data_IF_212182450668
#
_entry.id   IF_212182450668
#
_cell.length_a   1.000
_cell.length_b   1.000
_cell.length_c   1.000
_cell.angle_alpha   90.00
_cell.angle_beta   90.00
_cell.angle_gamma   90.00
#
_symmetry.space_group_name_H-M   'P 1'
#
loop_
_entity.id
_entity.type
_entity.pdbx_description
1 polymer ?
#
# COMPACT_ATOMS: atom_id res chain seq x y z
N UNK A 1 -0.88 -10.45 33.69
CA UNK A 1 -1.05 -11.36 32.60
C UNK A 1 -2.40 -12.06 32.35
N UNK A 2 -2.81 -12.73 33.33
CA UNK A 2 -4.03 -13.92 33.63
C UNK A 2 -4.97 -12.18 33.29
N UNK A 3 -5.18 -11.23 33.68
CA UNK A 3 -6.07 -10.41 33.01
C UNK A 3 -6.07 -9.96 31.41
N UNK A 4 -4.86 -10.47 30.87
CA UNK A 4 -4.78 -10.21 29.67
C UNK A 4 -4.82 -11.30 28.77
N UNK A 5 -4.87 -12.59 29.32
CA UNK A 5 -5.67 -13.72 28.82
C UNK A 5 -6.65 -14.03 28.59
N UNK A 6 -7.56 -13.45 29.51
CA UNK A 6 -8.95 -13.48 30.39
C UNK A 6 -9.64 -12.68 28.67
N UNK A 7 -8.80 -11.92 28.42
CA UNK A 7 -9.46 -10.97 27.02
C UNK A 7 -9.98 -11.46 25.88
N UNK A 8 -9.57 -12.70 25.38
CA UNK A 8 -10.10 -13.37 24.36
C UNK A 8 -11.57 -14.23 24.46
N UNK A 9 -11.34 -14.88 25.89
CA UNK A 9 -12.46 -15.37 26.29
C UNK A 9 -13.70 -14.33 26.35
N UNK A 10 -13.76 -13.47 27.34
CA UNK A 10 -14.51 -11.89 27.05
C UNK A 10 -15.30 -11.56 25.68
N UNK A 11 -13.97 -11.83 24.74
CA UNK A 11 -14.82 -11.32 23.56
C UNK A 11 -15.51 -12.06 22.62
N UNK A 12 -15.71 -13.58 23.46
CA UNK A 12 -16.50 -14.87 22.55
C UNK A 12 -17.96 -13.96 22.64
N UNK A 13 -18.39 -13.51 23.65
CA UNK A 13 -19.89 -13.36 24.31
C UNK A 13 -20.34 -11.91 24.26
N UNK A 14 -19.21 -10.91 24.76
CA UNK A 14 -19.04 -9.73 24.58
C UNK A 14 -17.67 -8.51 24.31
N UNK A 15 -18.04 -8.02 22.96
CA UNK A 15 -16.56 -7.53 22.03
C UNK A 15 -16.72 -6.07 22.86
N UNK A 16 -17.44 -5.71 23.38
CA UNK A 16 -17.48 -4.08 23.81
C UNK A 16 -16.42 -4.32 25.13
N UNK A 17 -17.09 -5.30 26.58
CA UNK A 17 -16.65 -5.35 27.62
C UNK A 17 -15.08 -6.18 27.51
N UNK A 18 -14.75 -6.50 26.08
CA UNK A 18 -13.26 -7.24 25.93
C UNK A 18 -12.27 -5.97 25.19
N UNK A 19 -12.90 -4.88 24.76
CA UNK A 19 -12.32 -3.78 24.29
C UNK A 19 -11.76 -2.72 25.30
N UNK A 20 -13.10 -2.67 26.31
CA UNK A 20 -13.28 -1.71 27.64
C UNK A 20 -11.72 -2.22 28.37
N UNK A 21 -11.99 -3.56 28.71
CA UNK A 21 -10.98 -4.51 29.20
C UNK A 21 -9.28 -4.51 28.63
N UNK A 22 -8.64 -4.33 26.98
CA UNK A 22 -7.89 -4.05 26.42
C UNK A 22 -7.49 -2.57 27.19
N UNK A 23 -8.37 -1.12 27.15
CA UNK A 23 -8.08 0.06 27.26
C UNK A 23 -7.80 -0.31 28.95
N UNK A 24 -8.50 -0.56 29.69
CA UNK A 24 -7.76 -0.96 31.45
C UNK A 24 -6.31 -0.99 30.99
N UNK A 25 -6.20 -2.36 30.40
CA UNK A 25 -4.83 -3.17 30.08
C UNK A 25 -3.26 -2.23 30.12
N UNK A 26 -4.24 -1.50 28.94
CA UNK A 26 -2.99 -0.62 28.06
C UNK A 26 -3.12 0.75 29.07
N UNK A 27 -3.75 1.38 29.60
CA UNK A 27 -3.76 2.48 31.06
C UNK A 27 -2.76 1.70 32.11
N UNK A 28 -2.89 0.65 32.58
CA UNK A 28 -2.43 0.10 33.59
C UNK A 28 -0.44 -0.26 33.45
N UNK A 29 -0.43 -0.42 31.52
CA UNK A 29 1.14 -0.61 31.08
C UNK A 29 1.45 1.11 30.89
N UNK A 30 0.98 1.90 31.12
CA UNK A 30 1.38 3.34 30.64
C UNK A 30 1.85 3.61 32.28
N UNK A 31 0.69 3.70 33.38
CA UNK A 31 1.26 3.77 34.83
C UNK A 31 2.26 3.09 35.05
N UNK A 32 2.39 1.67 34.34
CA UNK A 32 3.81 0.97 35.50
C UNK A 32 5.32 1.47 34.46
N UNK A 33 5.14 1.91 33.38
CA UNK A 33 6.21 2.42 32.76
C UNK A 33 6.05 4.02 32.99
N UNK A 34 5.76 4.74 33.79
CA UNK A 34 5.68 6.12 33.68
C UNK A 34 6.32 5.98 35.41
N UNK A 35 6.22 4.98 35.97
CA UNK A 35 6.47 4.52 37.60
C UNK A 35 7.75 3.45 37.62
N UNK A 36 8.26 3.29 36.32
CA UNK A 36 9.25 2.66 35.51
C UNK A 36 9.77 1.36 36.30
N UNK A 37 8.75 0.54 36.66
CA UNK A 37 8.79 -0.70 36.93
C UNK A 37 9.74 -1.57 36.66
N UNK A 38 10.83 -2.03 37.13
CA UNK A 38 11.80 -2.65 37.02
C UNK A 38 11.45 -4.55 37.00
N UNK A 39 10.47 -4.79 36.68
CA UNK A 39 9.47 -5.42 36.10
C UNK A 39 8.64 -5.70 34.41
N UNK A 40 8.83 -4.63 34.51
CA UNK A 40 8.19 -4.08 32.80
C UNK A 40 8.48 -5.14 31.65
N UNK A 41 9.86 -5.06 31.98
CA UNK A 41 10.93 -6.10 31.12
C UNK A 41 10.83 -7.50 31.15
N UNK A 42 10.24 -7.88 32.07
CA UNK A 42 10.05 -8.96 32.50
C UNK A 42 8.63 -9.51 31.73
N UNK A 43 7.78 -8.50 31.76
CA UNK A 43 6.03 -9.05 31.08
C UNK A 43 5.96 -8.70 30.09
N UNK A 44 7.19 -7.85 28.76
CA UNK A 44 6.98 -7.21 27.87
C UNK A 44 6.72 -7.97 26.45
N UNK A 45 7.68 -9.34 26.84
CA UNK A 45 7.37 -10.22 25.90
C UNK A 45 6.12 -10.79 26.02
N UNK A 46 5.54 -11.10 26.91
CA UNK A 46 4.44 -11.96 27.02
C UNK A 46 2.90 -10.99 26.93
N UNK A 47 3.01 -9.36 27.09
CA UNK A 47 2.16 -8.23 26.90
C UNK A 47 2.30 -7.87 25.13
N UNK A 48 3.21 -8.52 24.35
CA UNK A 48 3.04 -8.07 22.96
C UNK A 48 2.96 -9.54 22.36
N UNK A 49 3.19 -10.37 22.94
CA UNK A 49 2.51 -11.90 22.12
C UNK A 49 1.33 -12.39 22.69
N UNK A 50 0.42 -11.97 23.69
CA UNK A 50 -0.78 -12.38 24.22
C UNK A 50 -1.95 -11.88 22.99
N UNK A 51 -2.60 -12.23 22.59
CA UNK A 51 -3.86 -11.89 21.99
C UNK A 51 -5.00 -11.11 22.93
N UNK A 52 -4.90 -9.89 22.54
CA UNK A 52 -5.72 -8.79 23.47
C UNK A 52 -5.82 -7.52 23.22
N UNK A 53 -5.80 -6.97 21.44
CA UNK A 53 -6.18 -5.88 20.89
C UNK A 53 -7.13 -5.97 19.92
N UNK A 54 -7.70 -5.31 20.15
CA UNK A 54 -9.36 -5.31 18.43
C UNK A 54 -8.06 -4.88 17.09
N UNK A 55 -9.13 -5.47 16.10
CA UNK A 55 -8.58 -5.34 14.77
C UNK A 55 -9.99 -4.65 14.35
N UNK A 56 -9.34 -3.69 12.87
CA UNK A 56 -10.34 -2.62 12.50
C UNK A 56 -10.84 -3.28 11.01
N UNK A 57 -12.25 -3.34 11.50
CA UNK A 57 -13.14 -3.61 10.84
C UNK A 57 -13.30 -2.94 9.13
N UNK A 58 -13.65 -3.88 8.04
CA UNK A 58 -13.24 -2.67 6.62
C UNK A 58 -14.31 -1.83 6.88
N UNK A 59 -13.58 -0.23 6.83
CA UNK A 59 -14.22 0.59 6.71
C UNK A 59 -15.52 0.72 5.82
N UNK A 60 -16.40 1.66 6.36
CA UNK A 60 -17.25 1.55 5.14
C UNK A 60 -17.37 2.49 4.10
N UNK A 61 -17.82 1.84 2.68
CA UNK A 61 -17.85 2.39 1.85
C UNK A 61 -16.19 1.95 1.22
N UNK A 62 -15.69 1.56 1.60
CA UNK A 62 -13.82 1.43 1.36
C UNK A 62 -14.54 -0.39 -0.34
N UNK A 63 -13.89 0.04 -0.91
CA UNK A 63 -14.35 -1.13 -2.35
C UNK A 63 -13.55 -2.20 -2.11
N UNK A 64 -11.86 -1.89 -2.08
CA UNK A 64 -10.89 -3.10 -1.68
C UNK A 64 -10.98 -4.18 -0.92
N UNK A 65 -10.32 -4.73 -1.20
CA UNK A 65 -10.47 -6.50 -0.37
C UNK A 65 -9.60 -5.47 1.11
N UNK A 66 -10.09 -5.92 2.41
CA UNK A 66 -9.29 -5.42 3.59
C UNK A 66 -9.17 -6.34 4.23
N UNK A 67 -7.92 -6.74 5.01
CA UNK A 67 -7.66 -7.49 5.56
C UNK A 67 -8.36 -8.40 6.93
N UNK A 68 -8.77 -6.97 7.44
CA UNK A 68 -9.80 -7.27 8.47
C UNK A 68 -10.90 -7.47 8.32
N UNK A 69 -11.50 -8.19 7.28
CA UNK A 69 -12.95 -8.50 6.62
C UNK A 69 -12.56 -10.24 6.51
N UNK A 70 -11.29 -10.62 6.65
CA UNK A 70 -10.78 -12.28 6.85
C UNK A 70 -11.11 -12.80 8.47
N UNK A 71 -11.55 -11.47 9.09
CA UNK A 71 -11.75 -12.18 10.98
C UNK A 71 -12.91 -12.07 11.14
N UNK A 72 -13.01 -12.62 12.11
CA UNK A 72 -14.37 -12.76 13.01
C UNK A 72 -14.07 -11.59 14.09
N UNK A 73 -15.85 -10.71 14.30
CA UNK A 73 -15.52 -9.84 15.62
C UNK A 73 -14.89 -10.78 16.79
N UNK A 74 -14.76 -12.02 16.91
CA UNK A 74 -14.73 -12.42 18.03
C UNK A 74 -12.48 -12.84 18.29
N UNK A 75 -12.22 -12.84 17.13
CA UNK A 75 -10.95 -12.53 17.20
C UNK A 75 -10.27 -11.18 17.58
N UNK A 76 -9.34 -11.34 19.00
CA UNK A 76 -8.03 -10.57 19.33
C UNK A 76 -6.88 -11.07 18.63
N UNK A 77 -6.25 -10.23 18.88
CA UNK A 77 -4.88 -10.26 18.18
C UNK A 77 -3.39 -9.51 19.00
N UNK A 78 -2.44 -10.41 19.02
CA UNK A 78 -0.84 -9.81 19.22
C UNK A 78 -0.53 -8.89 18.99
N UNK A 79 0.44 -7.85 19.71
CA UNK A 79 0.67 -6.68 19.05
C UNK A 79 1.97 -6.85 17.97
N UNK A 80 2.26 -7.85 18.41
CA UNK A 80 3.10 -8.66 16.86
C UNK A 80 2.66 -8.89 15.51
N UNK A 81 1.48 -8.57 15.60
CA UNK A 81 0.36 -9.13 14.86
C UNK A 81 -0.38 -8.10 13.94
N UNK A 82 -0.05 -6.98 14.71
CA UNK A 82 -1.09 -6.04 14.30
C UNK A 82 -0.03 -4.73 13.51
N UNK A 83 -0.45 -3.64 12.60
CA UNK A 83 0.02 -2.45 12.27
C UNK A 83 -0.96 -1.28 13.12
N UNK A 84 -0.02 -0.04 13.18
CA UNK A 84 -1.13 0.91 13.49
C UNK A 84 -1.45 1.58 12.26
N UNK A 85 -2.50 2.64 12.58
CA UNK A 85 -3.27 3.61 11.61
C UNK A 85 -2.50 3.83 10.59
N UNK A 86 -0.80 4.50 11.07
CA UNK A 86 -0.34 4.86 9.94
C UNK A 86 0.56 4.77 8.96
N UNK A 87 0.55 3.18 9.50
CA UNK A 87 1.08 2.25 8.53
C UNK A 87 -0.24 1.63 7.48
N UNK A 88 -1.67 2.21 7.49
CA UNK A 88 -2.75 1.90 6.89
C UNK A 88 -2.82 1.30 5.39
N UNK A 89 -2.43 2.30 5.12
CA UNK A 89 -2.41 2.61 3.41
C UNK A 89 -1.17 1.79 2.93
N UNK A 90 -0.21 1.09 3.86
CA UNK A 90 0.87 0.76 3.26
C UNK A 90 0.53 -1.01 3.18
N UNK A 91 -0.24 -1.58 3.72
CA UNK A 91 -0.61 -2.95 4.43
C UNK A 91 -1.83 -2.85 4.58
N UNK A 92 -3.02 -2.22 4.59
CA UNK A 92 -4.55 -2.76 4.83
C UNK A 92 -5.11 -3.98 4.06
N UNK A 93 -4.37 -4.09 2.47
CA UNK A 93 -4.99 -5.01 2.16
C UNK A 93 -4.53 -7.18 2.79
N UNK A 94 -3.58 -6.72 2.81
CA UNK A 94 -2.19 -8.06 3.69
C UNK A 94 -2.40 -7.89 5.00
N UNK A 95 -2.58 -6.87 5.80
CA UNK A 95 -1.43 -6.65 7.25
C UNK A 95 -3.62 -6.45 8.16
N UNK A 96 -3.48 -6.84 9.27
CA UNK A 96 -4.04 -6.46 10.11
C UNK A 96 -3.81 -5.09 10.82
N UNK A 97 -4.46 -4.04 10.83
CA UNK A 97 -4.62 -2.72 11.55
C UNK A 97 -5.14 -2.82 12.50
N UNK A 98 -4.69 -1.98 13.46
CA UNK A 98 -5.21 -1.86 15.05
C UNK A 98 -6.21 -1.02 14.98
N UNK A 99 -7.17 -1.37 16.17
CA UNK A 99 -8.73 -0.22 15.56
C UNK A 99 -8.16 0.21 17.56
N UNK A 100 -8.38 1.78 17.45
CA UNK A 100 -8.03 2.77 18.59
C UNK A 100 -9.64 3.07 18.58
N UNK A 101 -10.15 3.51 17.90
CA UNK A 101 -11.01 4.16 17.75
C UNK A 101 -12.37 4.16 17.05
N UNK A 102 -12.25 3.18 16.40
CA UNK A 102 -13.43 3.00 15.31
C UNK A 102 -14.64 3.36 15.38
N UNK A 103 -15.65 4.07 14.95
CA UNK A 103 -17.26 4.71 15.43
C UNK A 103 -17.73 3.52 15.25
N UNK A 104 -18.00 2.40 14.23
CA UNK A 104 -18.57 1.17 13.95
C UNK A 104 -18.21 -0.19 14.46
N UNK A 105 -16.68 0.06 15.05
CA UNK A 105 -16.60 -1.25 16.14
C UNK A 105 -15.76 -0.58 16.82
N UNK A 106 -16.19 -1.27 18.32
CA UNK A 106 -15.04 -0.62 19.52
C UNK A 106 -13.90 -0.93 19.17
N UNK A 107 -12.74 -0.02 19.39
CA UNK A 107 -11.48 -0.20 19.57
C UNK A 107 -11.39 -0.23 20.65
N UNK A 108 -9.98 -0.35 21.42
CA UNK A 108 -9.08 -0.20 22.63
C UNK A 108 -8.35 0.97 23.25
N UNK A 109 -9.17 2.30 23.10
CA UNK A 109 -8.93 2.94 23.27
C UNK A 109 -7.40 4.13 22.45
N UNK A 110 -7.42 5.07 23.15
CA UNK A 110 -5.74 6.04 22.09
C UNK A 110 -4.74 5.41 23.22
N UNK A 111 -3.80 4.99 22.27
CA UNK A 111 -2.55 4.68 23.06
C UNK A 111 -1.51 5.67 22.98
N UNK A 112 -0.89 5.68 24.14
CA UNK A 112 0.68 6.56 23.81
C UNK A 112 1.94 5.92 24.09
N UNK A 113 2.32 7.13 23.15
CA UNK A 113 3.85 6.95 22.49
C UNK A 113 4.62 5.47 23.21
N UNK A 114 4.68 5.81 24.59
CA UNK A 114 5.37 4.56 25.73
C UNK A 114 5.08 3.57 25.38
N UNK A 115 2.93 3.07 25.16
CA UNK A 115 3.07 2.17 25.51
C UNK A 115 2.81 1.22 23.74
N UNK A 116 2.91 1.98 23.22
CA UNK A 116 3.23 1.35 22.13
C UNK A 116 4.49 1.07 21.38
N UNK A 117 5.46 1.79 21.75
CA UNK A 117 7.15 1.41 21.46
C UNK A 117 6.98 0.05 22.79
N UNK A 118 6.29 -0.23 23.95
CA UNK A 118 6.48 -1.11 24.82
C UNK A 118 5.87 -2.31 24.15
N UNK A 119 4.88 -2.24 23.57
CA UNK A 119 4.21 -3.45 22.74
C UNK A 119 4.86 -3.62 21.02
N UNK A 120 6.03 -2.83 20.80
CA UNK A 120 6.21 -3.17 19.69
C UNK A 120 5.64 -2.54 18.53
N UNK A 121 4.39 -1.63 18.99
CA UNK A 121 3.51 -1.32 17.76
C UNK A 121 4.19 -0.16 16.89
N UNK A 122 5.32 0.19 17.57
CA UNK A 122 6.00 1.39 16.33
C UNK A 122 7.00 0.78 14.99
N UNK A 123 6.64 -0.31 14.77
CA UNK A 123 7.17 -0.91 14.01
C UNK A 123 7.10 -0.65 12.35
N UNK A 124 7.86 -0.41 11.37
CA UNK A 124 7.44 -0.05 9.72
C UNK A 124 7.47 -1.51 9.17
N UNK A 125 6.56 -1.60 8.20
CA UNK A 125 6.46 -2.46 7.26
C UNK A 125 7.68 -2.70 6.56
N UNK A 126 8.36 -3.68 6.59
CA UNK A 126 9.35 -4.08 5.23
C UNK A 126 8.95 -3.61 3.59
N UNK A 127 9.75 -3.40 2.97
CA UNK A 127 10.41 -2.96 1.70
C UNK A 127 9.35 -4.01 0.86
N UNK A 128 9.44 -5.57 0.93
CA UNK A 128 8.96 -6.59 0.78
C UNK A 128 7.39 -6.31 0.93
N UNK A 129 6.88 -6.11 2.44
CA UNK A 129 5.27 -5.92 2.14
C UNK A 129 4.92 -5.23 1.62
N UNK A 130 5.40 -4.01 1.58
CA UNK A 130 5.10 -2.65 0.69
C UNK A 130 4.99 -2.87 -1.36
N UNK A 131 5.74 -4.23 -1.23
CA UNK A 131 5.61 -4.14 -2.62
C UNK A 131 3.94 -5.01 -3.03
N UNK A 132 4.30 -6.04 -2.12
CA UNK A 132 3.47 -6.72 -1.94
C UNK A 132 2.18 -6.41 -2.30
N UNK A 133 2.08 -5.45 -1.16
CA UNK A 133 0.41 -4.19 -1.33
C UNK A 133 0.23 -3.66 -2.61
N UNK A 134 1.27 -2.88 -3.27
CA UNK A 134 1.61 -2.28 -4.54
C UNK A 134 0.66 -3.10 -5.17
N UNK A 135 1.28 -4.49 -5.38
CA UNK A 135 1.20 -5.64 -6.53
C UNK A 135 -0.42 -6.04 -6.32
N UNK A 136 -0.90 -5.82 -4.93
CA UNK A 136 -2.57 -6.12 -4.83
C UNK A 136 -3.35 -5.44 -4.83
N UNK A 137 -2.55 -3.66 -4.85
CA UNK A 137 -3.97 -3.06 -5.17
C UNK A 137 -3.61 -3.03 -7.15
N UNK A 138 -2.94 -3.03 -7.20
CA UNK A 138 -2.42 -3.26 -8.66
C UNK A 138 -3.31 -4.07 -9.78
N UNK A 139 -4.12 -5.34 -8.98
CA UNK A 139 -4.93 -5.86 -9.55
C UNK A 139 -6.34 -5.38 -9.74
N UNK A 140 -6.56 -4.84 -9.37
CA UNK A 140 -8.07 -3.74 -9.17
C UNK A 140 -7.61 -2.88 -10.19
N UNK A 141 -8.10 -2.86 -11.40
CA UNK A 141 -7.53 -2.39 -12.66
C UNK A 141 -9.44 -1.49 -13.25
N UNK A 142 -10.62 -2.08 -12.49
CA UNK A 142 -11.65 -1.70 -12.72
C UNK A 142 -12.45 -0.73 -11.68
N UNK A 143 -11.81 0.63 -12.44
CA UNK A 143 -12.54 1.93 -11.99
C UNK A 143 -11.98 2.22 -10.16
N UNK A 144 -10.79 2.93 -10.59
CA UNK A 144 -10.19 2.89 -9.30
C UNK A 144 -10.82 4.38 -8.77
N UNK A 145 -10.90 4.12 -7.79
CA UNK A 145 -11.29 4.95 -6.26
C UNK A 145 -10.32 5.30 -6.10
N UNK A 146 -10.59 6.89 -4.94
CA UNK A 146 -9.75 7.38 -3.85
C UNK A 146 -8.83 6.57 -2.99
N UNK A 147 -9.27 5.98 -2.43
CA UNK A 147 -8.88 4.52 -2.03
C UNK A 147 -7.38 3.55 -2.80
N UNK A 148 -8.10 2.90 -4.01
CA UNK A 148 -6.65 2.86 -4.59
C UNK A 148 -5.61 3.64 -4.72
N UNK A 149 -5.84 5.18 -5.17
CA UNK A 149 -5.21 6.48 -5.27
C UNK A 149 -4.20 6.23 -4.14
N UNK A 150 -4.97 6.44 -3.25
CA UNK A 150 -4.18 6.79 -1.77
C UNK A 150 -3.56 5.72 -1.16
N UNK A 151 -3.70 4.40 -1.47
CA UNK A 151 -2.78 3.22 -1.40
C UNK A 151 -1.65 3.21 -2.01
N UNK A 152 -1.70 3.94 -3.26
CA UNK A 152 -1.06 3.49 -4.81
C UNK A 152 0.55 4.98 -4.05
N UNK A 153 -0.71 5.82 -3.96
CA UNK A 153 0.73 7.31 -3.23
C UNK A 153 1.34 6.74 -2.55
N UNK A 154 0.68 6.17 -0.72
CA UNK A 154 1.35 6.03 0.02
C UNK A 154 2.81 4.71 0.04
N UNK A 155 2.12 3.71 -1.04
CA UNK A 155 3.39 2.82 -1.08
C UNK A 155 4.87 3.30 -2.44
N UNK A 156 4.23 4.07 -3.18
CA UNK A 156 5.42 4.87 -3.89
C UNK A 156 5.85 5.90 -2.89
N UNK A 157 5.71 6.63 -1.94
CA UNK A 157 6.12 7.46 -0.95
C UNK A 157 7.41 6.63 -0.48
N UNK A 158 6.87 5.17 0.15
CA UNK A 158 7.40 4.58 0.91
C UNK A 158 8.81 3.83 0.32
N UNK A 159 8.37 3.36 -0.88
CA UNK A 159 9.60 2.87 -1.14
C UNK A 159 10.32 3.57 -2.01
N UNK A 160 9.87 5.07 -2.25
CA UNK A 160 11.00 6.28 -2.78
C UNK A 160 11.71 6.69 -1.81
N UNK A 161 11.11 6.70 -0.64
CA UNK A 161 12.59 6.65 0.27
C UNK A 161 12.90 5.85 0.96
N UNK A 162 12.38 4.45 0.68
CA UNK A 162 13.56 2.91 0.89
C UNK A 162 14.60 2.39 0.05
N UNK A 163 14.45 3.10 -1.28
CA UNK A 163 15.06 2.85 -2.40
C UNK A 163 17.11 3.38 -2.17
N UNK A 164 16.50 4.80 -1.28
CA UNK A 164 17.48 6.02 -0.66
C UNK A 164 18.26 5.76 0.14
N UNK A 165 18.07 3.91 0.72
CA UNK A 165 18.86 4.14 2.40
C UNK A 165 19.82 3.11 1.69
N UNK A 166 19.39 2.45 0.79
CA UNK A 166 20.78 1.66 0.46
C UNK A 166 20.27 0.76 -1.06
N UNK A 167 21.56 -0.05 -1.54
CA UNK A 167 21.78 -0.27 -3.09
C UNK A 167 21.06 -1.89 -2.97
N UNK A 168 21.05 -2.50 -2.06
CA UNK A 168 20.19 -4.22 -2.22
C UNK A 168 19.02 -3.64 -2.21
N UNK A 169 18.23 -2.80 -1.18
CA UNK A 169 16.73 -2.19 -0.88
C UNK A 169 16.53 -1.94 -2.38
N UNK A 170 17.13 -0.90 -3.20
CA UNK A 170 17.25 -0.66 -4.69
C UNK A 170 16.87 -1.70 -5.28
N UNK A 171 17.76 -2.38 -5.46
CA UNK A 171 17.87 -3.89 -6.38
C UNK A 171 16.88 -4.58 -6.05
N UNK A 172 16.38 -4.95 -4.89
CA UNK A 172 15.02 -5.50 -4.81
C UNK A 172 13.99 -4.71 -4.88
N UNK A 173 13.76 -3.65 -5.25
CA UNK A 173 12.04 -2.79 -5.40
C UNK A 173 12.28 -2.99 -6.85
N UNK A 174 13.55 -2.95 -7.73
CA UNK A 174 13.74 -3.01 -9.16
C UNK A 174 13.40 -4.10 -9.76
N UNK A 175 14.04 -4.89 -9.09
CA UNK A 175 13.48 -6.16 -9.63
C UNK A 175 12.57 -6.94 -9.28
N UNK A 176 11.60 -6.70 -8.52
CA UNK A 176 9.71 -6.85 -8.24
C UNK A 176 9.15 -6.10 -8.55
N UNK A 177 9.21 -4.79 -8.97
CA UNK A 177 8.56 -3.85 -9.74
C UNK A 177 8.64 -3.76 -11.38
N UNK A 178 9.81 -4.15 -11.70
CA UNK A 178 9.38 -3.58 -13.16
C UNK A 178 9.29 -4.63 -14.23
N UNK A 179 8.78 -5.99 -13.95
CA UNK A 179 8.04 -6.69 -14.83
C UNK A 179 6.71 -6.77 -14.38
N UNK A 180 5.76 -5.64 -13.72
CA UNK A 180 4.68 -5.41 -13.41
C UNK A 180 4.06 -4.28 -13.31
N UNK A 181 2.67 -4.66 -14.10
CA UNK A 181 2.18 -3.16 -13.84
C UNK A 181 1.67 -2.61 -12.82
N UNK A 182 2.32 -1.60 -12.12
CA UNK A 182 2.51 -0.66 -11.12
C UNK A 182 2.15 0.17 -11.04
N UNK A 183 2.46 1.11 -12.42
CA UNK A 183 2.57 2.66 -12.24
C UNK A 183 0.88 2.74 -12.52
N UNK A 184 0.07 3.71 -11.99
CA UNK A 184 -1.31 4.55 -12.06
C UNK A 184 -0.99 5.64 -13.04
N UNK A 185 -1.34 5.49 -13.88
CA UNK A 185 -2.21 6.29 -14.68
C UNK A 185 -3.13 6.74 -15.24
N UNK A 186 -3.79 7.61 -14.92
CA UNK A 186 -5.07 7.93 -15.05
C UNK A 186 -6.11 7.08 -14.29
N UNK A 187 -6.79 6.16 -14.79
CA UNK A 187 -7.52 5.07 -14.28
C UNK A 187 -6.93 3.23 -14.47
N UNK A 188 -5.75 3.27 -14.76
CA UNK A 188 -5.03 2.37 -15.11
C UNK A 188 -3.69 2.02 -14.73
N UNK A 189 -3.46 0.42 -14.24
CA UNK A 189 -1.94 0.11 -13.90
C UNK A 189 -1.25 -0.24 -15.22
N UNK A 190 -0.23 0.59 -15.71
CA UNK A 190 0.56 0.06 -16.30
C UNK A 190 1.93 -0.38 -16.21
N UNK A 191 3.07 -0.58 -17.46
CA UNK A 191 4.13 -1.50 -16.98
C UNK A 191 5.05 -0.39 -16.89
N UNK A 192 6.52 -0.04 -16.64
CA UNK A 192 7.25 1.01 -16.92
C UNK A 192 7.43 1.14 -17.90
N UNK A 193 8.15 0.07 -19.03
CA UNK A 193 8.12 0.76 -20.12
C UNK A 193 7.32 1.53 -21.13
N UNK A 194 6.17 1.59 -21.01
CA UNK A 194 4.96 2.24 -21.11
C UNK A 194 4.90 3.63 -21.11
N UNK A 195 5.85 4.12 -19.92
CA UNK A 195 5.49 5.45 -19.17
C UNK A 195 6.52 6.35 -19.65
N UNK A 196 6.78 7.05 -20.13
CA UNK A 196 7.85 8.43 -19.95
C UNK A 196 7.63 9.08 -18.62
N UNK A 197 8.94 10.38 -18.63
CA UNK A 197 8.39 11.21 -17.98
C UNK A 197 7.95 12.83 -18.81
N UNK A 198 8.22 12.75 -20.10
CA UNK A 198 8.03 13.22 -21.22
C UNK A 198 7.54 12.88 -22.27
N UNK A 199 5.91 13.03 -22.85
CA UNK A 199 5.66 12.73 -24.12
C UNK A 199 4.83 13.98 -24.75
N UNK A 200 4.94 14.08 -25.69
CA UNK A 200 4.92 15.38 -26.35
C UNK A 200 3.01 15.26 -27.21
N UNK A 201 2.88 14.12 -27.30
CA UNK A 201 1.41 13.90 -27.49
C UNK A 201 0.24 12.73 -26.63
N UNK A 202 -0.93 12.55 -26.78
CA UNK A 202 -1.56 11.78 -26.55
C UNK A 202 -1.08 10.08 -27.36
N UNK A 203 -0.54 9.27 -26.71
CA UNK A 203 -0.57 7.98 -27.16
C UNK A 203 -0.62 6.74 -26.44
N UNK A 204 -2.31 6.60 -25.66
CA UNK A 204 -3.19 5.92 -24.85
C UNK A 204 -3.30 5.16 -26.15
N UNK A 205 -3.74 3.95 -25.70
CA UNK A 205 -3.20 2.70 -24.85
C UNK A 205 -2.06 2.51 -24.99
N UNK A 206 -1.27 2.98 -26.23
CA UNK A 206 -0.13 1.77 -25.94
C UNK A 206 1.38 2.65 -25.41
N UNK A 207 1.34 4.00 -24.96
CA UNK A 207 2.31 4.75 -24.59
C UNK A 207 1.77 5.42 -23.86
N UNK A 208 2.04 6.26 -22.08
CA UNK A 208 1.65 7.29 -21.23
C UNK A 208 2.82 7.55 -20.95
N UNK A 209 2.53 9.12 -20.53
CA UNK A 209 3.05 10.13 -19.90
C UNK A 209 2.95 9.79 -18.58
N UNK A 210 4.16 9.65 -17.29
CA UNK A 210 4.17 9.97 -16.46
C UNK A 210 3.02 10.63 -15.46
N UNK A 211 1.77 10.92 -14.22
CA UNK A 211 1.13 11.84 -13.87
C UNK A 211 2.41 12.94 -13.44
N UNK A 212 1.75 13.87 -13.53
CA UNK A 212 2.80 15.84 -13.40
C UNK A 212 2.66 15.59 -11.51
N UNK A 213 1.91 14.46 -10.84
CA UNK A 213 1.83 14.62 -9.22
C UNK A 213 2.91 13.52 -9.02
N UNK A 214 3.46 12.81 -9.85
CA UNK A 214 4.61 11.73 -9.77
C UNK A 214 5.40 11.88 -9.57
N UNK A 215 5.88 12.85 -10.92
CA UNK A 215 6.92 13.51 -11.90
C UNK A 215 8.56 13.87 -10.61
N UNK A 216 8.41 14.41 -9.83
CA UNK A 216 8.43 15.17 -8.54
C UNK A 216 9.21 14.68 -7.78
N UNK A 217 7.65 14.00 -6.86
CA UNK A 217 7.92 13.14 -5.12
C UNK A 217 8.71 12.18 -5.70
N UNK A 218 8.66 11.24 -7.15
CA UNK A 218 9.00 9.65 -6.68
C UNK A 218 10.15 9.39 -7.96
N UNK A 219 10.63 10.84 -8.40
CA UNK A 219 11.42 10.74 -9.75
C UNK A 219 12.67 9.33 -9.46
N UNK A 220 13.50 9.28 -8.52
CA UNK A 220 14.21 7.97 -8.40
C UNK A 220 13.39 6.78 -8.47
N UNK A 221 12.63 6.56 -7.86
CA UNK A 221 11.39 5.21 -7.99
C UNK A 221 11.69 4.84 -9.44
N UNK A 222 10.79 6.03 -10.40
CA UNK A 222 10.16 5.84 -11.47
C UNK A 222 11.74 5.34 -12.63
N UNK A 223 13.28 6.56 -12.13
CA UNK A 223 13.65 6.00 -13.10
C UNK A 223 14.86 5.24 -13.09
N UNK A 224 14.52 4.44 -11.45
CA UNK A 224 15.19 2.74 -11.10
C UNK A 224 14.21 1.97 -11.74
N UNK A 225 13.43 2.11 -11.75
CA UNK A 225 12.23 0.94 -12.87
C UNK A 225 12.52 1.17 -14.22
N UNK A 226 13.21 2.34 -14.58
CA UNK A 226 13.23 2.00 -16.08
C UNK A 226 12.32 2.98 -17.13
N UNK A 227 11.49 3.88 -16.32
CA UNK A 227 10.84 4.84 -16.81
C UNK A 227 11.36 5.79 -17.70
N UNK A 228 11.50 5.98 -18.72
CA UNK A 228 12.59 6.80 -19.86
C UNK A 228 11.92 8.04 -19.61
N UNK A 229 13.23 9.20 -19.82
CA UNK A 229 13.16 10.60 -19.80
C UNK A 229 12.01 10.58 -21.06
N UNK A 230 12.64 10.15 -22.33
CA UNK A 230 11.18 10.54 -23.31
C UNK A 230 11.29 9.36 -24.05
N UNK A 231 10.52 8.75 -24.80
CA UNK A 231 10.15 7.63 -25.71
C UNK A 231 11.29 7.93 -26.79
N UNK A 232 11.94 7.28 -27.45
CA UNK A 232 12.85 7.14 -28.90
C UNK A 232 12.11 6.78 -30.07
N UNK A 233 12.43 6.50 -31.30
CA UNK A 233 11.60 6.41 -32.53
C UNK A 233 11.59 4.67 -32.99
N UNK A 234 12.45 4.13 -31.81
CA UNK A 234 12.19 2.41 -31.68
C UNK A 234 10.81 2.46 -31.10
N UNK A 235 10.41 3.10 -30.09
CA UNK A 235 9.43 2.99 -29.31
C UNK A 235 8.12 3.16 -29.82
N UNK A 236 8.52 4.20 -30.61
CA UNK A 236 7.27 4.35 -31.11
C UNK A 236 6.95 3.72 -32.72
N UNK A 237 8.18 3.55 -33.31
CA UNK A 237 8.15 2.03 -34.81
C UNK A 237 7.65 0.86 -33.98
N UNK A 238 7.28 0.70 -32.70
CA UNK A 238 7.02 -0.73 -32.05
C UNK A 238 5.70 -0.08 -31.77
N UNK A 239 5.07 0.59 -31.02
CA UNK A 239 3.55 0.93 -31.33
C UNK A 239 3.16 0.71 -32.81
N UNK A 240 3.44 1.45 -33.99
CA UNK A 240 3.27 1.25 -35.14
C UNK A 240 2.97 -0.37 -35.92
N UNK A 241 3.80 -1.05 -35.29
CA UNK A 241 3.87 -2.47 -35.77
C UNK A 241 2.99 -2.92 -34.75
N UNK A 242 2.50 -2.92 -33.48
CA UNK A 242 1.62 -3.43 -32.94
C UNK A 242 -0.07 -3.23 -33.13
N UNK A 243 -0.33 -1.47 -34.04
CA UNK A 243 -1.14 -1.39 -34.23
C UNK A 243 -1.57 -2.22 -35.81
N UNK A 244 -0.63 -2.19 -36.63
CA UNK A 244 -0.61 -3.12 -37.47
C UNK A 244 -0.72 -4.35 -37.74
N UNK A 245 -0.39 -5.34 -36.60
CA UNK A 245 -0.58 -6.59 -35.80
C UNK A 245 -2.06 -6.65 -35.71
N UNK A 246 -2.74 -5.47 -34.49
CA UNK A 246 -4.07 -5.82 -33.92
C UNK A 246 -5.23 -5.40 -35.39
N UNK A 247 -4.67 -4.58 -35.84
CA UNK A 247 -6.06 -4.63 -37.20
C UNK A 247 -5.78 -6.12 -38.45
N UNK A 248 -5.08 -6.82 -38.29
CA UNK A 248 -4.62 -7.77 -38.82
C UNK A 248 -5.35 -7.96 -40.55
N UNK A 249 -4.45 -6.74 -41.29
CA UNK A 249 -4.44 -6.81 -42.58
C UNK A 249 -6.27 -5.86 -42.71
N UNK A 250 -7.06 -5.45 -41.66
CA UNK A 250 -8.08 -4.64 -42.19
C UNK A 250 -8.03 -3.27 -42.06
N UNK A 251 -8.95 -2.66 -42.69
CA UNK A 251 -9.06 -1.13 -42.08
C UNK A 251 -8.74 -0.49 -40.84
N UNK A 252 -7.84 -0.24 -40.14
CA UNK A 252 -7.64 0.55 -39.04
C UNK A 252 -8.46 1.34 -38.59
N UNK A 253 -8.86 1.69 -37.24
CA UNK A 253 -9.77 2.45 -36.62
C UNK A 253 -9.34 3.81 -36.81
N UNK A 254 -10.24 5.23 -36.76
CA UNK A 254 -9.96 6.34 -37.18
C UNK A 254 -9.35 6.72 -36.02
N UNK A 255 -9.15 6.63 -34.91
CA UNK A 255 -8.52 6.89 -33.92
C UNK A 255 -7.00 6.55 -34.01
N UNK A 256 -7.00 4.79 -34.46
CA UNK A 256 -5.64 4.32 -34.64
C UNK A 256 -4.99 4.79 -35.60
N UNK A 257 -5.56 5.63 -36.45
CA UNK A 257 -5.24 5.88 -37.63
C UNK A 257 -4.67 7.60 -36.71
N UNK A 258 -5.79 8.19 -36.63
CA UNK A 258 -5.06 9.43 -36.39
C UNK A 258 -3.93 9.35 -35.16
N UNK A 259 -4.10 8.66 -34.29
CA UNK A 259 -2.62 8.03 -33.29
C UNK A 259 -1.54 8.01 -34.47
N UNK A 260 -1.30 7.13 -35.29
CA UNK A 260 -0.45 7.12 -36.29
C UNK A 260 0.32 8.02 -37.06
N UNK A 261 -0.81 8.60 -37.34
CA UNK A 261 -0.54 10.15 -37.72
C UNK A 261 0.24 10.85 -36.96
N UNK A 262 0.20 11.20 -35.71
CA UNK A 262 0.44 12.08 -34.44
C UNK A 262 2.11 11.03 -34.64
N UNK A 263 2.10 9.96 -34.35
CA UNK A 263 3.49 9.04 -33.72
C UNK A 263 4.74 9.73 -35.10
N UNK A 264 3.79 9.50 -36.21
CA UNK A 264 4.89 9.86 -37.75
C UNK A 264 5.50 11.39 -37.80
N UNK A 265 4.62 12.32 -37.21
CA UNK A 265 4.51 13.98 -37.52
C UNK A 265 5.43 14.53 -36.11
N UNK A 266 5.10 13.66 -34.94
CA UNK A 266 5.70 14.84 -33.58
C UNK A 266 6.18 13.43 -32.97
N UNK A 267 6.38 12.07 -33.11
CA UNK A 267 7.37 11.36 -32.63
C UNK A 267 8.41 10.77 -33.19
N UNK A 268 8.28 10.58 -34.47
CA UNK A 268 9.52 10.55 -35.47
C UNK A 268 10.14 11.33 -36.60
N UNK A 269 9.16 12.58 -36.55
CA UNK A 269 9.65 13.50 -37.51
C UNK A 269 9.35 15.23 -36.76
N UNK A 270 9.41 14.75 -35.41
CA UNK A 270 9.11 15.95 -34.61
C UNK A 270 10.05 16.33 -33.68
#
# INVERSE_FOLDING_TARGET
>A
IERIESIVEVNKSDHTAACSRSNIILSLIDEKLKLRDPKAKEFCKKCQSIPFLPFLSKPAGFSLHWKGSDCKVEDMFAATELYTAEYQDTVCLLKLILNENSPSFRGCGSISLAVKEFLGLLRKPSTELVIEQLKAVSKYSDGITLYQENITTACYKFLSEAILQNEATKTLVVSELKPFNFILVENIYVSPEKVSFHLNFEAAPYLYQLPNKYKNNFRELYESVGVKQAFMVEDFAAVLEVITRESKGKKISDQNFELCRRIISEGIWG
#
